data_IF_956056786234
#
_entry.id   IF_956056786234
#
_cell.length_a   1.000
_cell.length_b   1.000
_cell.length_c   1.000
_cell.angle_alpha   90.00
_cell.angle_beta   90.00
_cell.angle_gamma   90.00
#
_symmetry.space_group_name_H-M   'P 1'
#
loop_
_entity.id
_entity.type
_entity.pdbx_description
1 polymer ?
#
# COMPACT_ATOMS: atom_id res chain seq x y z
N UNK A 1 -18.65 5.30 -2.37
CA UNK A 1 -18.68 4.85 -0.71
C UNK A 1 -17.53 3.34 -0.40
N UNK A 2 -17.61 2.15 -1.47
CA UNK A 2 -16.97 0.81 -1.32
C UNK A 2 -15.65 1.79 -1.92
N UNK A 3 -15.43 2.62 -2.98
CA UNK A 3 -13.88 2.90 -3.14
C UNK A 3 -13.49 3.96 -2.37
N UNK A 4 -13.75 4.56 -1.53
CA UNK A 4 -13.48 5.58 -0.68
C UNK A 4 -13.39 4.57 0.88
N UNK A 5 -13.96 3.50 0.92
CA UNK A 5 -13.30 3.16 1.82
C UNK A 5 -11.76 2.13 1.91
N UNK A 6 -11.29 1.32 0.48
CA UNK A 6 -10.71 1.10 0.19
C UNK A 6 -9.18 2.07 0.33
N UNK A 7 -9.36 3.46 -0.43
CA UNK A 7 -8.68 4.76 -0.12
C UNK A 7 -7.89 4.89 0.92
N UNK A 8 -9.32 4.67 1.95
CA UNK A 8 -9.07 4.45 3.89
C UNK A 8 -8.80 3.76 4.07
N UNK A 9 -8.60 2.71 4.01
CA UNK A 9 -8.13 1.46 4.30
C UNK A 9 -6.39 1.37 4.07
N UNK A 10 -6.14 1.69 2.98
CA UNK A 10 -4.49 1.41 2.37
C UNK A 10 -4.08 2.46 3.41
N UNK A 11 -4.41 4.12 3.37
CA UNK A 11 -3.88 4.96 4.22
C UNK A 11 -3.61 4.85 5.73
N UNK A 12 -5.02 4.12 6.45
CA UNK A 12 -4.99 3.29 7.76
C UNK A 12 -3.83 2.51 7.96
N UNK A 13 -3.60 2.05 6.86
CA UNK A 13 -2.43 0.12 6.67
C UNK A 13 -1.19 1.34 6.72
N UNK A 14 -0.98 1.93 6.56
CA UNK A 14 0.61 2.94 5.93
C UNK A 14 0.53 3.57 7.76
N UNK A 15 -0.37 4.10 8.36
CA UNK A 15 -0.26 4.69 9.27
C UNK A 15 -0.11 3.67 10.97
N UNK A 16 -0.47 2.66 10.38
CA UNK A 16 -0.53 2.00 11.30
C UNK A 16 0.61 0.44 11.40
N UNK A 17 1.76 0.64 9.77
CA UNK A 17 2.78 0.19 9.66
C UNK A 17 2.36 -1.25 9.42
N UNK A 18 1.35 -1.23 8.45
CA UNK A 18 1.22 -3.19 8.05
C UNK A 18 1.94 -3.28 7.07
N UNK A 19 2.64 -4.25 7.29
CA UNK A 19 4.08 -4.88 6.35
C UNK A 19 3.63 -5.09 4.55
N UNK A 20 2.35 -6.15 5.26
CA UNK A 20 1.57 -6.07 3.40
C UNK A 20 1.06 -5.06 2.83
N UNK A 21 1.41 -3.85 3.40
CA UNK A 21 1.07 -2.32 2.56
C UNK A 21 2.72 -1.73 2.23
N UNK A 22 3.38 -1.87 3.38
CA UNK A 22 4.70 -0.65 3.56
C UNK A 22 5.60 -1.40 2.82
N UNK A 23 6.00 -2.37 2.54
CA UNK A 23 6.85 -3.28 1.91
C UNK A 23 6.69 -2.73 0.18
N UNK A 24 5.51 -3.10 -0.41
CA UNK A 24 5.37 -3.15 -1.75
C UNK A 24 5.52 -1.14 -1.93
N UNK A 25 5.05 -0.42 -0.79
CA UNK A 25 4.57 0.64 -1.11
C UNK A 25 6.16 1.24 -1.16
N UNK A 26 6.89 0.92 -0.03
CA UNK A 26 8.32 1.80 0.11
C UNK A 26 9.12 1.06 -0.89
N UNK A 27 9.01 -0.16 -1.54
CA UNK A 27 9.72 -0.66 -2.74
C UNK A 27 9.32 0.65 -4.18
N UNK A 28 7.75 0.94 -4.10
CA UNK A 28 7.17 1.65 -5.52
C UNK A 28 8.15 3.09 -5.27
N UNK A 29 8.37 3.81 -3.70
CA UNK A 29 8.35 4.81 -3.66
C UNK A 29 10.18 4.79 -3.94
N UNK A 30 11.23 3.67 -3.81
CA UNK A 30 12.36 3.72 -4.42
C UNK A 30 12.37 3.69 -5.43
N UNK A 31 12.09 2.88 -6.07
CA UNK A 31 11.75 2.93 -7.79
C UNK A 31 10.78 3.65 -8.25
N UNK A 32 10.44 4.76 -7.93
CA UNK A 32 10.14 6.29 -8.33
C UNK A 32 11.18 7.16 -8.18
N UNK A 33 11.63 6.99 -6.98
CA UNK A 33 12.85 7.93 -6.73
C UNK A 33 13.78 7.73 -6.11
N UNK A 34 15.52 7.61 -6.46
CA UNK A 34 16.68 7.96 -6.24
C UNK A 34 16.73 8.86 -4.73
N UNK A 35 16.30 9.78 -4.94
CA UNK A 35 16.54 10.73 -3.94
C UNK A 35 15.86 10.72 -2.60
N UNK A 36 14.78 10.00 -2.33
CA UNK A 36 14.06 10.09 -1.12
C UNK A 36 15.01 8.98 -0.42
N UNK A 37 14.80 9.35 1.40
CA UNK A 37 15.49 8.31 2.23
C UNK A 37 14.97 6.88 2.29
N UNK A 38 15.81 5.76 2.40
CA UNK A 38 15.05 4.56 3.41
C UNK A 38 14.82 4.75 4.33
N UNK A 39 13.02 4.88 4.78
CA UNK A 39 12.61 5.11 5.70
C UNK A 39 11.38 4.40 5.57
N UNK A 40 10.79 4.14 6.92
CA UNK A 40 9.13 4.09 6.56
C UNK A 40 8.64 5.06 6.16
N UNK A 41 7.23 3.94 5.24
CA UNK A 41 6.35 5.22 4.17
C UNK A 41 5.50 5.90 4.98
N UNK A 42 4.79 6.93 4.55
CA UNK A 42 4.31 7.85 5.33
C UNK A 42 3.22 7.82 4.34
N UNK A 43 1.86 8.47 4.85
CA UNK A 43 1.05 8.70 4.07
C UNK A 43 0.04 10.15 4.59
N UNK A 44 -0.45 11.02 3.45
CA UNK A 44 -1.26 11.77 3.53
C UNK A 44 -2.79 11.58 3.09
N UNK A 45 -3.47 11.55 3.33
CA UNK A 45 -4.83 11.06 2.73
C UNK A 45 -5.42 12.84 1.81
N UNK A 46 -6.00 12.67 0.57
CA UNK A 46 -5.90 13.48 -0.34
C UNK A 46 -7.54 13.01 -1.00
N UNK A 47 -8.04 13.98 -1.91
CA UNK A 47 -9.18 13.91 -2.42
C UNK A 47 -10.12 15.08 -3.19
N UNK A 48 -9.70 15.55 -4.01
CA UNK A 48 -10.68 16.78 -4.28
C UNK A 48 -12.07 16.87 -4.07
N UNK A 49 -13.07 16.05 -3.81
CA UNK A 49 -14.22 15.68 -3.26
C UNK A 49 -13.94 16.07 -1.61
N UNK A 50 -12.99 15.32 -1.11
CA UNK A 50 -12.98 15.42 0.11
C UNK A 50 -12.61 17.19 0.62
N UNK A 51 -11.68 17.67 -0.03
CA UNK A 51 -11.12 18.79 0.23
C UNK A 51 -12.10 19.86 0.09
N UNK A 52 -13.22 19.40 -0.69
CA UNK A 52 -14.11 20.50 -0.47
C UNK A 52 -14.66 20.74 1.18
N UNK A 53 -14.61 19.68 1.89
CA UNK A 53 -14.94 19.63 3.79
C UNK A 53 -14.21 20.70 4.15
N UNK A 54 -14.39 21.83 4.88
CA UNK A 54 -14.07 22.91 5.98
C UNK A 54 -12.89 21.95 6.64
N UNK A 55 -11.65 22.32 7.07
CA UNK A 55 -10.38 22.26 7.68
C UNK A 55 -9.54 20.61 6.93
N UNK A 56 -10.36 20.16 6.10
CA UNK A 56 -9.79 19.42 6.03
C UNK A 56 -8.01 19.11 5.10
N UNK A 57 -8.37 20.27 3.85
CA UNK A 57 -7.47 20.67 3.29
C UNK A 57 -6.15 21.39 3.82
N UNK A 58 -6.70 22.44 5.23
CA UNK A 58 -5.71 22.93 6.10
C UNK A 58 -5.08 21.59 6.22
N UNK A 59 -5.81 20.71 7.39
CA UNK A 59 -5.01 19.33 7.95
C UNK A 59 -4.05 18.35 7.12
N UNK A 60 -4.52 18.95 5.58
CA UNK A 60 -3.34 18.02 4.68
C UNK A 60 -2.03 18.78 4.68
N UNK A 61 -2.23 20.34 4.27
CA UNK A 61 -1.33 21.08 4.07
C UNK A 61 -0.41 21.38 5.46
N UNK A 62 -0.92 21.42 6.68
CA UNK A 62 -0.16 21.68 8.28
C UNK A 62 0.49 20.06 8.30
N UNK A 63 -0.15 19.01 7.84
CA UNK A 63 0.25 17.56 7.88
C UNK A 63 1.60 17.09 7.52
N UNK A 64 1.95 18.15 6.12
CA UNK A 64 2.71 18.31 5.50
C UNK A 64 3.92 19.03 5.37
N UNK A 65 3.64 20.10 6.36
CA UNK A 65 4.62 20.89 6.74
C UNK A 65 4.89 22.32 5.38
N UNK A 66 5.68 23.36 6.18
CA UNK A 66 5.49 24.53 5.47
C UNK A 66 6.85 24.41 4.25
N UNK A 67 8.12 23.23 4.57
CA UNK A 67 9.20 23.43 3.37
C UNK A 67 8.65 21.93 2.61
N UNK A 68 7.32 21.52 2.65
CA UNK A 68 7.28 20.51 1.43
C UNK A 68 7.18 20.52 0.29
N UNK A 69 7.58 19.89 -0.78
CA UNK A 69 7.53 19.42 -1.86
C UNK A 69 6.67 18.43 -2.74
N UNK A 70 6.35 18.43 -4.07
CA UNK A 70 5.81 17.35 -4.68
C UNK A 70 7.12 17.16 -6.11
N UNK A 71 6.96 15.94 -5.74
CA UNK A 71 7.78 15.17 -7.08
C UNK A 71 6.80 14.41 -8.44
N UNK A 72 6.84 15.55 -8.82
CA UNK A 72 6.61 15.42 -10.20
C UNK A 72 7.19 14.48 -11.06
N UNK A 73 6.90 13.94 -12.75
CA UNK A 73 7.07 13.12 -13.34
C UNK A 73 8.53 14.22 -14.26
N UNK A 74 9.50 13.07 -14.35
CA UNK A 74 10.38 14.02 -15.46
C UNK A 74 11.75 14.53 -14.43
N UNK A 75 12.65 15.06 -14.92
CA UNK A 75 13.85 16.14 -14.20
C UNK A 75 13.02 17.78 -14.49
N UNK A 76 13.88 18.16 -13.16
CA UNK A 76 13.60 19.64 -13.25
C UNK A 76 13.65 19.98 -11.42
N UNK A 77 13.07 21.01 -10.68
CA UNK A 77 12.95 21.77 -9.43
C UNK A 77 11.48 21.07 -9.25
N UNK A 78 11.21 20.21 -7.75
CA UNK A 78 10.30 20.70 -7.36
C UNK A 78 9.52 21.17 -7.34
N UNK A 79 8.09 20.85 -6.94
CA UNK A 79 7.04 21.84 -6.74
C UNK A 79 6.34 21.97 -5.48
N UNK A 80 6.36 23.29 -4.92
CA UNK A 80 5.96 23.61 -3.34
C UNK A 80 4.86 23.08 -2.83
N UNK A 81 4.51 22.11 -1.75
CA UNK A 81 3.11 21.36 -1.96
C UNK A 81 2.09 22.10 -1.82
N UNK A 82 2.11 22.99 -0.46
CA UNK A 82 0.67 23.65 -0.56
C UNK A 82 0.50 24.32 -1.02
N UNK A 83 0.82 25.58 -2.18
CA UNK A 83 0.08 26.14 -2.70
C UNK A 83 -0.19 25.31 -3.46
N UNK A 84 0.06 24.01 -4.44
CA UNK A 84 -0.14 23.71 -5.28
C UNK A 84 -1.32 22.59 -5.13
N UNK A 85 -1.01 22.42 -3.85
CA UNK A 85 -2.37 20.92 -2.86
C UNK A 85 -3.87 21.99 -3.13
N UNK A 86 -3.50 22.90 -2.58
CA UNK A 86 -4.28 24.29 -2.62
C UNK A 86 -5.77 24.42 -3.78
N UNK A 87 -4.44 24.40 -4.95
CA UNK A 87 -5.09 24.90 -6.43
C UNK A 87 -5.60 23.47 -6.98
N UNK A 88 -5.24 22.43 -6.89
CA UNK A 88 -5.29 20.76 -6.90
C UNK A 88 -6.67 20.91 -6.13
N UNK A 89 -7.32 21.22 -5.22
CA UNK A 89 -8.23 21.09 -4.48
C UNK A 89 -9.48 21.94 -5.32
N UNK A 90 -9.33 22.35 -5.82
CA UNK A 90 -10.59 22.88 -6.92
C UNK A 90 -11.14 21.65 -7.92
N UNK A 91 -10.53 21.13 -7.89
CA UNK A 91 -10.47 19.20 -9.13
C UNK A 91 -10.06 19.77 -10.37
N UNK A 92 -10.76 19.27 -11.27
CA UNK A 92 -10.81 19.26 -13.03
C UNK A 92 -10.64 20.98 -13.37
N UNK A 93 -11.29 21.82 -12.91
CA UNK A 93 -11.22 23.27 -13.29
C UNK A 93 -9.86 23.99 -13.03
N UNK A 94 -9.04 23.21 -11.83
CA UNK A 94 -7.04 23.79 -11.84
C UNK A 94 -6.52 23.32 -12.34
N UNK A 95 -6.88 22.44 -13.96
CA UNK A 95 -6.44 21.89 -14.70
C UNK A 95 -5.52 23.01 -15.77
N UNK A 96 -6.22 23.95 -16.32
CA UNK A 96 -5.76 25.08 -17.05
C UNK A 96 -4.40 25.82 -16.21
N UNK A 97 -4.93 26.07 -15.01
CA UNK A 97 -3.93 26.65 -14.06
C UNK A 97 -2.46 26.19 -13.50
N UNK A 98 -2.45 24.44 -13.69
CA UNK A 98 -1.68 23.44 -12.95
C UNK A 98 -0.40 23.44 -14.02
N UNK A 99 0.98 23.58 -13.55
CA UNK A 99 2.21 23.55 -13.98
C UNK A 99 1.52 21.77 -15.50
N UNK A 100 2.30 22.06 -16.44
CA UNK A 100 2.45 21.02 -17.19
C UNK A 100 2.88 19.81 -16.59
N UNK A 101 4.12 19.72 -15.42
CA UNK A 101 4.77 18.60 -15.08
C UNK A 101 3.71 17.66 -14.03
N UNK A 102 2.22 18.64 -13.42
CA UNK A 102 1.84 18.43 -12.41
C UNK A 102 0.47 18.44 -12.60
N UNK A 103 -0.01 18.58 -14.02
CA UNK A 103 -1.75 18.90 -14.64
C UNK A 103 -2.77 18.23 -13.95
N UNK A 104 -2.36 16.59 -13.75
CA UNK A 104 -3.67 15.78 -12.89
C UNK A 104 -3.47 15.51 -11.61
N UNK A 105 -2.18 16.47 -10.98
CA UNK A 105 -2.31 16.32 -9.41
C UNK A 105 -3.45 16.46 -8.61
N UNK A 106 -4.60 17.03 -8.95
CA UNK A 106 -5.84 17.04 -8.49
C UNK A 106 -6.40 15.53 -8.11
N UNK A 107 -6.26 14.67 -9.07
CA UNK A 107 -6.80 13.20 -9.21
C UNK A 107 -6.07 12.27 -8.26
N UNK A 108 -5.26 12.96 -7.17
CA UNK A 108 -4.60 12.29 -6.22
C UNK A 108 -5.34 11.64 -4.91
N UNK A 109 -5.55 10.75 -4.96
CA UNK A 109 -6.29 10.00 -3.74
C UNK A 109 -5.35 10.09 -2.27
N UNK A 110 -3.65 9.93 -2.28
CA UNK A 110 -2.92 9.93 -1.02
C UNK A 110 -1.68 10.41 -1.53
N UNK A 111 -0.77 11.69 -0.99
CA UNK A 111 0.33 12.04 -0.91
C UNK A 111 0.98 10.98 0.05
N UNK A 112 1.90 10.25 -0.70
CA UNK A 112 3.02 9.41 0.13
C UNK A 112 4.46 9.98 0.01
N UNK A 113 4.86 9.79 0.94
CA UNK A 113 6.47 10.09 1.60
C UNK A 113 7.22 9.23 2.47
N UNK A 114 7.87 9.35 2.88
CA UNK A 114 8.92 8.29 3.91
C UNK A 114 8.71 9.47 4.98
N UNK A 115 8.89 8.87 6.05
CA UNK A 115 9.10 9.49 7.85
C UNK A 115 10.44 10.63 7.48
N UNK A 116 10.07 11.28 7.72
CA UNK A 116 11.26 12.89 8.14
C UNK A 116 11.59 12.93 6.36
N UNK A 117 10.73 13.17 5.29
CA UNK A 117 11.69 13.48 4.08
C UNK A 117 10.21 14.60 3.59
N UNK A 118 10.50 15.93 3.41
CA UNK A 118 9.71 17.04 2.86
C UNK A 118 8.77 16.44 1.47
N UNK A 119 9.32 15.48 1.37
CA UNK A 119 9.02 15.12 -0.57
C UNK A 119 8.03 14.24 -0.86
N UNK A 120 6.90 14.48 -1.42
CA UNK A 120 5.47 13.94 -1.48
C UNK A 120 5.79 13.42 -2.71
N UNK A 121 4.93 12.41 -3.23
CA UNK A 121 4.75 11.60 -4.68
C UNK A 121 3.05 11.54 -4.25
N UNK A 122 2.38 11.99 -5.48
CA UNK A 122 0.99 11.89 -5.79
C UNK A 122 0.64 10.08 -5.89
N UNK A 123 0.23 9.63 -5.17
CA UNK A 123 -0.80 8.72 -5.26
C UNK A 123 -2.32 8.22 -6.27
N UNK A 124 -2.80 7.77 -7.01
CA UNK A 124 -4.05 7.33 -7.22
C UNK A 124 -4.49 5.97 -6.73
N UNK A 125 -5.09 5.82 -6.14
CA UNK A 125 -5.99 4.53 -5.25
C UNK A 125 -7.39 3.96 -5.96
N UNK A 126 -7.29 2.87 -6.60
CA UNK A 126 -8.24 2.21 -6.81
C UNK A 126 -8.70 0.97 -6.41
N UNK A 127 -9.88 0.47 -6.12
CA UNK A 127 -10.87 -0.57 -5.68
C UNK A 127 -10.81 -1.41 -6.93
N UNK A 128 -10.21 -1.19 -7.95
CA UNK A 128 -10.38 -1.57 -9.00
C UNK A 128 -9.14 -1.40 -10.62
N UNK A 129 -8.35 -2.38 -10.69
CA UNK A 129 -7.36 -2.02 -11.53
C UNK A 129 -7.66 -1.39 -13.20
N UNK A 130 -9.06 -1.62 -13.81
CA UNK A 130 -9.82 -0.86 -14.71
C UNK A 130 -10.09 0.70 -14.64
N UNK A 131 -10.48 0.56 -13.35
CA UNK A 131 -10.84 2.56 -13.34
C UNK A 131 -9.24 3.11 -12.66
N UNK A 132 -8.23 2.76 -12.62
CA UNK A 132 -6.66 3.29 -12.60
C UNK A 132 -6.43 4.35 -13.60
N UNK A 133 -6.58 5.71 -13.27
CA UNK A 133 -6.11 6.34 -14.27
C UNK A 133 -4.73 6.92 -14.21
N UNK A 134 -3.74 7.55 -15.19
CA UNK A 134 -2.66 7.83 -15.10
C UNK A 134 -2.41 9.31 -15.14
N UNK A 135 -1.63 10.01 -15.04
CA UNK A 135 -1.38 11.51 -15.40
C UNK A 135 0.20 12.01 -15.22
N UNK A 136 0.42 13.19 -15.75
CA UNK A 136 1.99 13.45 -15.69
C UNK A 136 1.75 14.11 -14.18
N UNK A 137 1.00 14.37 -13.41
CA UNK A 137 1.48 14.75 -11.86
C UNK A 137 1.30 13.49 -11.09
N UNK A 138 1.01 12.28 -11.60
CA UNK A 138 0.70 11.27 -10.75
C UNK A 138 1.49 10.20 -10.76
N UNK A 139 2.51 9.26 -9.70
CA UNK A 139 3.67 8.88 -9.57
C UNK A 139 3.49 7.58 -8.86
N UNK A 140 2.34 7.06 -8.66
CA UNK A 140 2.17 6.00 -7.96
C UNK A 140 0.66 5.37 -7.81
N UNK A 141 0.69 4.54 -8.61
CA UNK A 141 -0.83 3.92 -8.33
C UNK A 141 -1.07 2.49 -7.33
N UNK A 142 -1.97 2.46 -6.77
CA UNK A 142 -2.07 1.03 -5.79
C UNK A 142 -3.73 0.53 -6.34
N UNK A 143 -3.86 -0.89 -6.63
CA UNK A 143 -4.37 -1.55 -6.72
C UNK A 143 -4.61 -2.28 -6.49
N UNK A 144 -6.16 -3.28 -6.05
CA UNK A 144 -5.92 -4.62 -5.88
C UNK A 144 -5.36 -6.14 -7.08
N UNK A 145 -5.16 -6.90 -6.97
CA UNK A 145 -4.60 -8.09 -7.79
C UNK A 145 -5.79 -8.29 -8.63
N UNK A 146 -5.85 -8.52 -10.26
CA UNK A 146 -7.08 -8.86 -10.42
C UNK A 146 -6.34 -9.77 -11.68
N UNK A 147 -7.77 -10.53 -12.59
CA UNK A 147 -7.43 -11.35 -13.70
C UNK A 147 -7.09 -10.82 -15.24
N UNK A 148 -6.97 -9.10 -14.81
CA UNK A 148 -6.41 -8.60 -15.95
C UNK A 148 -4.54 -8.71 -16.23
N UNK A 149 -4.42 -9.16 -17.25
CA UNK A 149 -3.05 -9.31 -17.72
C UNK A 149 -1.98 -8.67 -17.50
N UNK A 150 -1.28 -9.02 -16.51
CA UNK A 150 -0.11 -8.50 -15.99
C UNK A 150 -0.16 -7.53 -14.72
N UNK A 151 -1.89 -7.54 -14.16
CA UNK A 151 -1.79 -7.17 -12.86
C UNK A 151 -2.31 -7.79 -11.58
N UNK A 152 -0.38 -8.42 -11.34
CA UNK A 152 -0.68 -9.56 -10.43
C UNK A 152 0.14 -9.23 -9.28
N UNK A 153 -0.10 -9.53 -7.76
CA UNK A 153 0.85 -9.09 -6.91
C UNK A 153 2.14 -8.36 -7.05
N UNK A 154 3.10 -7.35 -6.67
CA UNK A 154 3.79 -6.92 -6.65
C UNK A 154 4.24 -5.57 -7.33
N UNK A 155 5.23 -4.64 -6.93
CA UNK A 155 5.80 -3.58 -7.73
C UNK A 155 6.06 -3.61 -9.25
N UNK A 156 5.58 -3.02 -10.29
CA UNK A 156 5.78 -2.83 -11.25
C UNK A 156 5.59 -1.24 -11.83
N UNK A 157 6.48 -1.18 -13.35
CA UNK A 157 6.37 0.15 -13.90
C UNK A 157 4.83 -0.22 -15.21
N UNK A 158 4.11 0.49 -14.79
CA UNK A 158 3.08 0.38 -15.76
C UNK A 158 3.20 1.45 -16.93
N UNK A 159 3.57 1.08 -18.31
CA UNK A 159 3.53 2.13 -19.32
C UNK A 159 2.26 3.14 -19.55
N UNK A 160 1.21 1.77 -19.71
CA UNK A 160 -0.27 2.41 -19.87
C UNK A 160 -0.88 4.08 -19.17
N UNK A 161 -0.14 3.64 -18.11
CA UNK A 161 -0.64 4.60 -16.91
C UNK A 161 0.18 5.64 -16.77
N UNK A 162 1.97 5.41 -16.95
CA UNK A 162 3.05 5.79 -16.56
C UNK A 162 3.05 6.00 -15.00
N UNK A 163 2.56 4.99 -14.14
CA UNK A 163 3.16 4.78 -12.58
C UNK A 163 3.80 3.43 -12.63
N UNK A 164 4.32 3.94 -11.50
CA UNK A 164 4.59 2.46 -10.97
C UNK A 164 3.28 2.00 -9.69
N UNK A 165 2.63 1.21 -10.17
CA UNK A 165 1.69 0.32 -9.69
C UNK A 165 2.49 -0.73 -8.75
N UNK A 166 1.58 -0.37 -7.31
CA UNK A 166 1.33 -1.24 -6.48
C UNK A 166 0.39 -2.35 -6.46
N UNK A 167 0.47 -3.55 -6.71
CA UNK A 167 -0.85 -4.67 -6.80
C UNK A 167 -0.74 -5.42 -5.54
N UNK A 168 -1.34 -4.69 -4.80
CA UNK A 168 -1.74 -5.85 -3.24
C UNK A 168 -2.63 -6.81 -3.66
N UNK A 169 -2.21 -8.18 -2.99
CA UNK A 169 -2.90 -9.27 -3.25
C UNK A 169 -4.13 -9.83 -2.89
N UNK A 170 -4.93 -9.93 -3.72
CA UNK A 170 -6.02 -10.51 -3.72
C UNK A 170 -6.69 -12.17 -4.19
N UNK A 171 -7.24 -12.52 -3.67
CA UNK A 171 -8.23 -12.70 -2.56
C UNK A 171 -7.48 -12.94 -1.34
N UNK A 172 -6.48 -13.36 -0.88
CA UNK A 172 -6.07 -14.31 0.58
C UNK A 172 -4.58 -13.11 0.91
N UNK A 173 -4.60 -12.26 0.16
CA UNK A 173 -3.53 -10.62 0.80
C UNK A 173 -4.51 -9.39 1.42
N UNK A 174 -4.56 -8.22 1.57
CA UNK A 174 -5.00 -7.33 2.05
C UNK A 174 -6.13 -7.26 1.71
N UNK A 175 -6.87 -7.32 0.47
CA UNK A 175 -8.12 -7.23 -0.41
C UNK A 175 -9.29 -8.94 0.47
N UNK A 176 -8.66 -9.27 0.88
CA UNK A 176 -9.47 -10.51 1.23
C UNK A 176 -9.78 -9.87 2.51
N UNK A 177 -9.03 -9.13 3.27
CA UNK A 177 -8.97 -8.75 4.53
C UNK A 177 -10.00 -7.83 4.64
N UNK A 178 -9.70 -6.69 3.82
CA UNK A 178 -10.73 -5.43 3.62
C UNK A 178 -11.66 -6.04 3.21
N UNK A 179 -12.36 -6.83 2.41
CA UNK A 179 -13.84 -7.41 1.37
C UNK A 179 -14.24 -7.82 3.04
N UNK A 180 -13.31 -8.67 3.81
CA UNK A 180 -13.69 -9.56 4.97
C UNK A 180 -14.68 -8.93 6.05
N UNK A 181 -13.43 -7.85 6.44
CA UNK A 181 -13.96 -6.75 7.18
C UNK A 181 -15.04 -5.57 6.72
N UNK A 182 -15.28 -5.50 5.36
CA UNK A 182 -16.39 -4.58 4.94
C UNK A 182 -17.69 -5.70 5.26
N UNK A 183 -17.35 -6.76 4.71
CA UNK A 183 -18.81 -7.50 4.74
C UNK A 183 -19.16 -7.50 6.34
N UNK A 184 -18.27 -8.15 7.26
CA UNK A 184 -18.65 -7.94 8.18
C UNK A 184 -19.97 -6.76 9.42
N UNK A 185 -18.49 -5.17 8.88
CA UNK A 185 -19.39 -4.24 9.70
C UNK A 185 -20.92 -4.01 8.88
N UNK A 186 -20.64 -3.83 7.28
CA UNK A 186 -22.12 -4.22 6.69
C UNK A 186 -23.40 -5.03 7.17
N UNK A 187 -22.66 -6.43 7.41
CA UNK A 187 -23.52 -7.15 8.08
C UNK A 187 -24.13 -7.00 9.43
N UNK A 188 -23.49 -6.14 10.67
CA UNK A 188 -23.66 -5.79 11.50
C UNK A 188 -24.90 -4.82 11.61
N UNK A 189 -24.35 -3.45 10.77
CA UNK A 189 -25.50 -2.73 10.74
C UNK A 189 -26.56 -3.35 10.16
N UNK A 190 -26.79 -4.03 9.13
CA UNK A 190 -28.22 -4.39 8.68
C UNK A 190 -29.01 -5.39 9.52
N UNK A 191 -28.16 -6.33 10.13
CA UNK A 191 -28.71 -6.69 11.31
C UNK A 191 -29.32 -6.07 12.55
N UNK A 192 -28.43 -4.81 12.84
CA UNK A 192 -29.07 -3.87 13.97
C UNK A 192 -30.17 -2.99 13.22
N UNK A 193 -30.35 -2.90 12.09
CA UNK A 193 -31.20 -1.99 11.60
C UNK A 193 -32.38 -3.13 11.18
N UNK A 194 -32.37 -4.39 11.77
CA UNK A 194 -33.21 -5.26 10.97
C UNK A 194 -33.84 -5.43 9.60
N UNK A 195 -32.65 -4.68 8.74
CA UNK A 195 -32.64 -5.19 7.20
C UNK A 195 -32.97 -6.19 6.31
N UNK A 196 -33.70 -6.35 5.47
CA UNK A 196 -33.05 -7.96 4.83
C UNK A 196 -31.61 -7.65 4.69
N UNK A 197 -31.03 -9.09 4.65
CA UNK A 197 -29.63 -8.94 3.44
C UNK A 197 -30.30 -9.25 2.17
N UNK A 198 -28.96 -8.08 1.10
CA UNK A 198 -29.18 -8.61 -0.26
C UNK A 198 -28.76 -9.48 -0.50
N UNK A 199 -29.41 -10.50 -1.33
CA UNK A 199 -29.14 -11.44 -1.97
C UNK A 199 -27.58 -12.16 -2.97
N UNK A 200 -26.82 -10.62 -3.16
CA UNK A 200 -25.52 -11.11 -3.64
C UNK A 200 -24.09 -10.68 -2.60
N UNK A 201 -24.33 -10.61 -1.63
CA UNK A 201 -23.60 -10.39 -0.77
C UNK A 201 -22.56 -12.15 -0.08
N UNK A 202 -21.08 -11.53 -0.46
CA UNK A 202 -20.52 -12.67 -0.18
C UNK A 202 -20.11 -12.84 1.07
N UNK A 203 -20.58 -14.04 1.57
CA UNK A 203 -20.05 -14.53 2.96
C UNK A 203 -18.86 -14.21 3.25
N UNK A 204 -18.79 -13.08 4.61
CA UNK A 204 -17.82 -13.04 5.25
C UNK A 204 -16.94 -14.39 5.89
N UNK A 205 -15.79 -14.69 5.91
CA UNK A 205 -15.06 -16.00 6.66
C UNK A 205 -15.39 -16.01 7.78
N UNK A 206 -14.97 -17.26 8.53
CA UNK A 206 -15.23 -17.61 10.27
C UNK A 206 -14.99 -16.44 11.08
N UNK A 207 -13.58 -16.05 10.75
CA UNK A 207 -13.06 -14.70 11.64
C UNK A 207 -14.00 -13.65 11.43
N UNK A 208 -14.34 -13.33 10.71
CA UNK A 208 -14.93 -12.17 10.14
C UNK A 208 -16.38 -12.52 10.66
N UNK A 209 -16.95 -13.16 10.46
CA UNK A 209 -18.62 -13.93 10.98
C UNK A 209 -18.55 -13.97 13.16
N UNK A 210 -17.35 -14.09 13.35
CA UNK A 210 -17.40 -14.02 14.84
C UNK A 210 -17.41 -12.81 15.53
N UNK A 211 -16.04 -11.73 14.42
CA UNK A 211 -16.33 -10.42 14.91
C UNK A 211 -18.15 -9.98 14.91
N UNK A 212 -18.36 -10.26 13.49
CA UNK A 212 -19.78 -9.53 13.37
C UNK A 212 -21.43 -10.50 14.75
N UNK A 213 -20.76 -11.53 15.33
CA UNK A 213 -21.55 -11.75 16.52
C UNK A 213 -21.15 -11.23 17.11
N UNK A 214 -20.07 -10.90 18.20
CA UNK A 214 -19.47 -9.76 19.27
C UNK A 214 -19.95 -8.24 18.82
N UNK A 215 -19.76 -7.62 17.59
CA UNK A 215 -20.62 -6.61 17.17
C UNK A 215 -22.04 -6.38 17.44
N UNK A 216 -22.78 -7.37 17.05
CA UNK A 216 -24.21 -7.33 17.43
C UNK A 216 -24.50 -7.68 18.90
N UNK A 217 -23.73 -8.92 19.38
CA UNK A 217 -23.98 -9.11 20.69
C UNK A 217 -24.00 -7.52 22.29
N UNK A 218 -22.89 -6.75 21.43
CA UNK A 218 -22.31 -5.88 22.15
C UNK A 218 -22.58 -4.27 21.21
N UNK A 219 -23.76 -4.37 20.85
CA UNK A 219 -24.78 -3.16 20.17
C UNK A 219 -24.26 -1.73 20.80
N UNK A 220 -24.12 -1.78 22.25
CA UNK A 220 -23.74 -0.82 22.58
C UNK A 220 -22.36 -0.30 23.07
N UNK A 221 -22.06 -1.02 22.70
CA UNK A 221 -20.34 -1.00 22.85
C UNK A 221 -19.74 -0.61 21.74
N UNK A 222 -18.38 0.68 21.47
CA UNK A 222 -17.67 1.45 20.33
C UNK A 222 -17.37 0.28 19.97
N UNK A 223 -17.11 -0.02 18.38
CA UNK A 223 -16.56 -0.75 17.65
C UNK A 223 -14.97 -1.16 18.10
N UNK A 224 -14.43 -0.03 18.95
CA UNK A 224 -12.97 -0.16 19.25
C UNK A 224 -13.12 -1.20 20.47
N UNK A 225 -14.07 -0.69 21.53
CA UNK A 225 -13.79 -1.66 22.56
C UNK A 225 -14.30 -3.18 22.06
N UNK A 226 -14.81 -3.44 21.40
CA UNK A 226 -14.78 -5.06 20.48
C UNK A 226 -13.96 -5.65 20.27
N UNK A 227 -13.12 -4.54 19.23
CA UNK A 227 -11.58 -5.16 18.81
C UNK A 227 -10.52 -5.24 19.98
N UNK A 228 -10.61 -4.18 20.43
CA UNK A 228 -9.67 -4.31 21.70
C UNK A 228 -9.89 -5.77 22.90
N UNK A 229 -10.97 -5.91 23.40
CA UNK A 229 -11.44 -7.53 23.88
C UNK A 229 -11.57 -8.40 23.20
N UNK A 230 -11.11 -8.34 22.03
CA UNK A 230 -11.46 -9.42 20.89
C UNK A 230 -9.38 -9.87 20.90
N UNK A 231 -9.01 -8.98 20.65
CA UNK A 231 -7.44 -8.48 20.97
C UNK A 231 -6.95 -9.28 21.98
N UNK A 232 -7.40 -8.81 23.36
CA UNK A 232 -7.40 -9.66 24.58
C UNK A 232 -7.26 -11.47 24.34
N UNK A 233 -8.76 -11.36 24.05
CA UNK A 233 -8.93 -12.50 24.20
C UNK A 233 -7.89 -13.27 23.33
N UNK A 234 -7.72 -13.22 22.02
CA UNK A 234 -6.87 -13.75 21.04
C UNK A 234 -5.45 -14.02 21.72
N UNK A 235 -5.17 -13.27 22.91
CA UNK A 235 -4.12 -13.64 23.40
C UNK A 235 -2.90 -13.57 22.12
N UNK A 236 -2.88 -12.91 21.23
CA UNK A 236 -1.71 -12.23 20.45
C UNK A 236 0.03 -12.46 20.60
N UNK A 237 -0.11 -11.96 21.49
CA UNK A 237 1.51 -12.43 22.17
C UNK A 237 1.87 -13.61 22.34
N UNK A 238 0.94 -14.34 22.78
CA UNK A 238 1.02 -16.14 23.24
C UNK A 238 2.37 -16.26 21.81
N UNK A 239 2.26 -16.27 21.12
CA UNK A 239 3.09 -16.79 20.18
C UNK A 239 4.42 -16.29 19.40
N UNK A 240 4.88 -15.51 20.09
CA UNK A 240 5.70 -14.90 19.30
C UNK A 240 7.34 -15.90 18.49
N UNK A 241 6.77 -15.36 16.99
CA UNK A 241 7.81 -16.17 16.58
C UNK A 241 9.00 -15.56 16.36
N UNK A 242 10.60 -16.33 17.24
CA UNK A 242 11.95 -15.95 17.06
C UNK A 242 12.05 -16.88 16.06
N UNK A 243 12.29 -15.98 14.61
CA UNK A 243 13.30 -16.45 13.49
C UNK A 243 14.95 -16.31 14.44
N UNK A 244 15.62 -17.46 14.70
CA UNK A 244 16.36 -17.97 14.93
C UNK A 244 16.93 -18.67 13.94
N UNK A 245 18.36 -18.02 13.07
CA UNK A 245 19.21 -19.01 12.28
C UNK A 245 19.81 -19.89 13.79
N UNK A 246 19.34 -21.26 13.30
CA UNK A 246 19.37 -22.52 14.20
C UNK A 246 20.70 -23.16 13.33
N UNK A 247 22.09 -22.90 13.52
CA UNK A 247 23.28 -23.73 12.90
C UNK A 247 22.42 -24.54 13.15
N UNK A 248 22.44 -25.54 11.81
CA UNK A 248 21.97 -26.71 11.90
C UNK A 248 23.57 -27.67 11.08
N UNK A 249 24.31 -28.45 12.18
CA UNK A 249 24.71 -29.47 11.77
C UNK A 249 24.69 -30.11 10.57
N UNK A 250 25.51 -29.46 9.04
CA UNK A 250 25.09 -30.19 8.22
C UNK A 250 25.22 -31.46 8.26
N UNK A 251 24.88 -32.59 8.02
CA UNK A 251 24.30 -33.90 7.97
C UNK A 251 25.74 -34.48 7.00
N UNK A 252 26.67 -35.55 7.41
CA UNK A 252 27.87 -35.86 7.11
C UNK A 252 28.00 -36.12 5.36
N UNK A 253 26.87 -36.53 4.81
CA UNK A 253 26.17 -36.47 3.15
C UNK A 253 26.37 -35.17 2.91
N UNK A 254 26.45 -34.01 3.24
CA UNK A 254 26.29 -32.76 2.56
C UNK A 254 27.67 -32.32 2.10
N UNK A 255 28.65 -32.73 3.11
CA UNK A 255 30.11 -32.83 2.62
C UNK A 255 30.90 -33.32 1.66
N UNK A 256 29.65 -34.75 0.86
CA UNK A 256 30.75 -35.02 -0.32
C UNK A 256 31.07 -34.62 -1.19
N UNK A 257 30.88 -33.54 -1.52
CA UNK A 257 31.54 -32.24 -2.61
C UNK A 257 33.29 -32.12 -1.67
N UNK A 258 33.61 -31.72 -0.48
CA UNK A 258 35.12 -31.46 -0.30
C UNK A 258 35.35 -32.90 -0.06
N UNK A 259 35.32 -33.89 -0.33
CA UNK A 259 36.03 -35.26 -0.15
C UNK A 259 36.25 -35.90 -1.04
N UNK A 260 35.75 -34.67 -2.49
CA UNK A 260 35.80 -35.32 -4.13
C UNK A 260 37.46 -35.34 -4.05
N UNK A 261 38.31 -36.02 -4.61
CA UNK A 261 39.24 -36.25 -5.22
C UNK A 261 39.31 -34.83 -6.26
N UNK A 262 40.41 -33.82 -5.69
CA UNK A 262 40.83 -33.06 -6.82
C UNK A 262 41.59 -33.27 -8.00
N UNK A 263 40.36 -33.47 -9.36
CA UNK A 263 41.20 -34.42 -10.58
C UNK A 263 42.10 -33.29 -10.95
N UNK A 264 43.66 -32.93 -10.64
CA UNK A 264 44.29 -32.47 -10.89
C UNK A 264 44.90 -32.76 -12.44
N UNK A 265 44.46 -32.34 -13.48
CA UNK A 265 44.41 -33.09 -15.17
C UNK A 265 45.94 -31.61 -15.08
N UNK A 266 46.60 -32.73 -15.52
CA UNK A 266 47.72 -32.25 -15.51
C UNK A 266 47.97 -30.95 -17.15
N UNK A 267 48.43 -29.71 -16.53
CA UNK A 267 48.62 -28.75 -17.55
C UNK A 267 49.73 -29.05 -18.54
N UNK A 268 48.95 -29.10 -19.93
CA UNK A 268 50.19 -29.42 -20.91
C UNK A 268 51.30 -27.98 -21.07
N UNK A 269 52.47 -28.54 -20.90
CA UNK A 269 53.78 -27.74 -21.04
C UNK A 269 54.00 -28.02 -22.23
N UNK A 270 54.45 -26.82 -23.07
CA UNK A 270 55.28 -27.04 -24.66
C UNK A 270 56.90 -26.70 -23.97
N UNK A 271 57.75 -27.37 -24.65
CA UNK A 271 59.63 -27.33 -24.37
C UNK A 271 59.02 -25.78 -25.57
N UNK A 272 60.47 -24.56 -25.31
CA UNK A 272 60.74 -23.81 -26.36
C UNK A 272 61.48 -24.20 -27.18
N UNK A 273 61.15 -23.98 -28.51
CA UNK A 273 61.98 -24.14 -29.54
C UNK A 273 63.12 -23.41 -29.24
N UNK A 274 64.17 -23.85 -29.91
CA UNK A 274 65.72 -22.68 -30.11
C UNK A 274 65.82 -21.58 -30.87
#
# INVERSE_FOLDING_TARGET
>A
MRGDGFEWAVHEAILGKEPLIIDPVAHALKKASTKIKDACPASLLFGHERAKYLGFLDAVIDGAGDQSYLLPQGSGRPFHFGPWVSLAAQGIQAEGFLNERIKKIWKTDLFLSVEDDPRYFAATIKSNYNLLEGGQGLRIGIVPESTDIGNREGVRFDQKHGLWIVTLADPNGFMGLFNDGYHAVARVLLKLGKLPQPEYWVKPSAKAQRLMEQMHKYENSTALDVEEALNEAAQQDLVTQKHQLISVNAPDWLHIKEMAPKIISPRPSFKRLD
#
